data_IF_597131388603
#
_entry.id   IF_597131388603
#
_cell.length_a   1.000
_cell.length_b   1.000
_cell.length_c   1.000
_cell.angle_alpha   90.00
_cell.angle_beta   90.00
_cell.angle_gamma   90.00
#
_symmetry.space_group_name_H-M   'P 1'
#
loop_
_entity.id
_entity.type
_entity.pdbx_description
1 polymer ?
#
# COMPACT_ATOMS: atom_id res chain seq x y z
N UNK A 1 15.96 16.70 28.26
CA UNK A 1 15.05 15.48 27.54
C UNK A 1 14.27 16.27 26.73
N UNK A 2 14.68 15.95 25.72
CA UNK A 2 13.43 16.45 24.22
C UNK A 2 12.36 15.69 24.49
N UNK A 3 11.32 15.93 24.74
CA UNK A 3 9.86 15.29 23.84
C UNK A 3 9.99 15.33 22.71
N UNK A 4 10.31 14.28 21.84
CA UNK A 4 10.13 13.74 20.67
C UNK A 4 8.64 14.08 20.25
N UNK A 5 8.29 15.31 19.05
CA UNK A 5 7.08 14.97 19.09
C UNK A 5 6.46 13.46 18.59
N UNK A 6 5.08 12.61 19.31
CA UNK A 6 5.03 11.54 18.52
C UNK A 6 4.33 11.55 17.41
N UNK A 7 5.22 11.90 16.77
CA UNK A 7 4.81 11.79 14.89
C UNK A 7 3.12 11.18 15.15
N UNK A 8 2.33 11.31 14.78
CA UNK A 8 0.49 10.70 14.77
C UNK A 8 0.73 9.70 13.32
N UNK A 9 0.47 8.66 13.66
CA UNK A 9 0.44 7.84 12.42
C UNK A 9 -0.69 8.56 11.46
N UNK A 10 -0.34 8.49 10.08
CA UNK A 10 -1.07 8.81 9.03
C UNK A 10 -2.09 7.55 9.06
N UNK A 11 -2.99 8.34 8.55
CA UNK A 11 -4.37 6.78 8.68
C UNK A 11 -5.23 7.20 7.18
N UNK A 12 -5.33 6.03 6.72
CA UNK A 12 -5.44 6.35 5.02
C UNK A 12 -6.46 4.98 4.27
N UNK A 13 -7.77 5.45 4.05
CA UNK A 13 -8.68 4.00 3.94
C UNK A 13 -8.93 4.09 1.96
N UNK A 14 -9.25 2.68 1.59
CA UNK A 14 -9.83 2.75 0.18
C UNK A 14 -9.97 1.54 -0.15
N UNK A 15 -9.73 1.47 -1.65
CA UNK A 15 -9.86 0.30 -2.23
C UNK A 15 -8.55 -0.37 -3.14
N UNK A 16 -8.89 -1.55 -3.31
CA UNK A 16 -7.51 -2.48 -3.77
C UNK A 16 -8.20 -3.27 -4.78
N UNK A 17 -7.70 -3.08 -6.01
CA UNK A 17 -8.12 -3.78 -7.52
C UNK A 17 -6.91 -4.49 -7.75
N UNK A 18 -6.91 -5.87 -7.49
CA UNK A 18 -5.94 -6.50 -8.23
C UNK A 18 -6.80 -7.11 -9.48
N UNK A 19 -5.81 -6.82 -10.64
CA UNK A 19 -5.82 -8.11 -12.00
C UNK A 19 -4.48 -8.84 -12.12
N UNK A 20 -4.72 -9.52 -12.33
CA UNK A 20 -3.73 -11.07 -12.53
C UNK A 20 -4.14 -12.16 -13.48
N UNK A 21 -3.66 -13.07 -13.64
CA UNK A 21 -4.08 -14.61 -14.57
C UNK A 21 -4.83 -15.14 -13.59
N UNK A 22 -5.36 -15.09 -12.35
CA UNK A 22 -6.30 -15.53 -12.10
C UNK A 22 -7.69 -14.98 -12.29
N UNK A 23 -7.82 -13.56 -12.34
CA UNK A 23 -9.09 -12.77 -12.53
C UNK A 23 -8.80 -11.36 -12.05
N UNK A 24 -9.70 -10.51 -11.80
CA UNK A 24 -10.28 -9.66 -11.05
C UNK A 24 -10.74 -9.63 -9.72
N UNK A 25 -9.79 -9.25 -8.81
CA UNK A 25 -9.93 -9.00 -7.39
C UNK A 25 -10.62 -7.92 -6.59
N UNK A 26 -11.26 -7.34 -6.08
CA UNK A 26 -11.73 -6.57 -4.76
C UNK A 26 -11.43 -6.50 -3.70
N UNK A 27 -10.81 -5.30 -3.21
CA UNK A 27 -10.59 -5.39 -1.72
C UNK A 27 -10.65 -3.88 -1.17
N UNK A 28 -11.35 -3.43 0.34
CA UNK A 28 -10.93 -2.76 0.71
C UNK A 28 -9.79 -2.47 1.94
N UNK A 29 -9.13 -1.46 2.03
CA UNK A 29 -8.10 -1.74 2.74
C UNK A 29 -8.12 -0.14 3.93
N UNK A 30 -7.46 -0.64 5.25
CA UNK A 30 -7.10 0.22 6.20
C UNK A 30 -5.41 0.25 6.47
N UNK A 31 -4.75 1.81 6.23
CA UNK A 31 -3.33 1.48 6.34
C UNK A 31 -2.98 2.27 7.35
N UNK A 32 -2.20 2.15 7.84
CA UNK A 32 -1.36 3.29 8.83
C UNK A 32 -0.24 3.24 8.69
N UNK A 33 0.35 4.40 8.51
CA UNK A 33 1.73 4.63 8.47
C UNK A 33 2.32 5.83 9.18
N UNK A 34 3.58 5.54 9.05
CA UNK A 34 4.47 6.66 9.84
C UNK A 34 6.18 6.30 9.15
N UNK A 35 6.73 7.20 9.39
CA UNK A 35 8.48 7.30 9.10
C UNK A 35 9.10 5.69 9.13
N UNK A 36 8.52 4.88 10.04
CA UNK A 36 9.53 3.68 10.59
C UNK A 36 8.47 2.63 9.92
N UNK A 37 7.40 2.88 10.22
CA UNK A 37 6.12 1.37 9.82
C UNK A 37 5.54 1.67 8.87
N UNK A 38 4.68 0.67 8.03
CA UNK A 38 3.41 0.81 7.48
C UNK A 38 2.38 -0.49 8.42
N UNK A 39 1.28 -0.78 8.25
CA UNK A 39 0.31 -1.69 8.87
C UNK A 39 -0.93 -1.76 7.89
N UNK A 40 -1.56 -2.53 7.21
CA UNK A 40 -2.40 -2.44 6.54
C UNK A 40 -3.15 -3.97 6.45
N UNK A 41 -4.73 -3.36 6.83
CA UNK A 41 -5.51 -4.65 6.82
C UNK A 41 -6.35 -4.67 5.51
N UNK A 42 -6.30 -5.49 4.49
CA UNK A 42 -7.25 -5.87 3.58
C UNK A 42 -8.07 -6.78 3.90
N UNK A 43 -9.69 -6.41 3.56
CA UNK A 43 -10.92 -6.87 3.66
C UNK A 43 -11.52 -6.71 2.78
N UNK A 44 -12.59 -8.12 2.18
CA UNK A 44 -13.27 -8.37 1.83
C UNK A 44 -14.02 -7.17 1.60
N UNK A 45 -14.81 -7.22 0.55
CA UNK A 45 -16.49 -5.95 -0.18
C UNK A 45 -17.49 -6.37 1.43
N UNK A 46 -17.16 -7.16 2.28
CA UNK A 46 -18.01 -7.40 2.51
C UNK A 46 -17.91 -7.44 4.39
N UNK A 47 -16.45 -7.33 4.82
CA UNK A 47 -15.84 -6.48 5.69
C UNK A 47 -15.12 -7.59 6.33
N UNK A 48 -15.35 -8.46 5.75
CA UNK A 48 -13.98 -10.44 6.08
C UNK A 48 -13.06 -10.06 6.06
N UNK A 49 -11.55 -9.97 7.24
CA UNK A 49 -10.26 -9.68 7.20
C UNK A 49 -9.85 -10.86 6.07
N UNK A 50 -9.12 -10.57 4.76
CA UNK A 50 -8.30 -11.33 3.64
C UNK A 50 -6.81 -11.13 4.22
N UNK A 51 -6.31 -10.41 4.81
CA UNK A 51 -4.76 -10.22 4.54
C UNK A 51 -4.48 -9.13 5.79
N UNK A 52 -3.38 -9.52 6.63
CA UNK A 52 -3.00 -8.40 7.52
C UNK A 52 -1.29 -7.99 6.79
N UNK A 53 -0.83 -6.72 6.68
CA UNK A 53 0.38 -6.67 6.12
C UNK A 53 1.39 -5.71 6.55
N UNK A 54 2.36 -5.93 7.29
CA UNK A 54 3.07 -5.26 7.78
C UNK A 54 4.36 -5.19 7.80
N UNK A 55 4.83 -3.99 7.11
CA UNK A 55 6.55 -3.39 6.93
C UNK A 55 6.94 -3.19 8.26
N UNK A 56 8.24 -2.92 8.93
CA UNK A 56 9.30 -2.67 9.96
C UNK A 56 10.43 -2.91 9.72
N UNK A 57 11.36 -2.08 10.22
CA UNK A 57 13.08 -2.18 9.97
C UNK A 57 13.27 -3.30 8.82
N UNK A 58 13.02 -3.02 7.55
CA UNK A 58 13.17 -3.72 6.17
C UNK A 58 12.62 -5.53 6.41
N UNK A 59 11.95 -5.42 7.73
CA UNK A 59 11.30 -6.74 7.13
C UNK A 59 9.69 -6.77 7.22
N UNK A 60 9.56 -7.43 6.31
CA UNK A 60 8.05 -7.49 5.14
C UNK A 60 6.81 -9.14 6.15
N UNK A 61 6.03 -8.65 6.64
CA UNK A 61 5.50 -10.00 7.43
C UNK A 61 3.55 -9.82 6.74
N UNK A 62 3.44 -10.92 6.33
CA UNK A 62 2.11 -11.12 5.92
C UNK A 62 1.81 -12.16 6.55
N UNK A 63 0.14 -12.28 6.36
CA UNK A 63 -0.60 -12.94 7.48
C UNK A 63 -2.29 -13.08 6.41
N UNK A 64 -2.58 -14.08 6.79
CA UNK A 64 -3.41 -14.36 5.83
C UNK A 64 -5.09 -14.13 6.58
N UNK A 65 -6.03 -13.85 6.32
CA UNK A 65 -7.99 -13.77 7.52
C UNK A 65 -7.60 -14.79 8.51
N UNK A 66 -6.88 -15.48 8.67
CA UNK A 66 -6.58 -16.86 10.02
C UNK A 66 -5.91 -16.56 10.70
N UNK A 67 -4.77 -15.78 10.38
CA UNK A 67 -3.46 -14.94 11.10
C UNK A 67 -2.45 -16.09 10.82
N UNK A 68 -2.35 -17.29 9.29
CA UNK A 68 -0.99 -17.43 9.21
C UNK A 68 -0.38 -16.40 8.72
N UNK A 69 1.07 -16.99 9.03
CA UNK A 69 1.84 -16.19 8.07
C UNK A 69 2.53 -16.85 6.37
N UNK A 70 1.96 -15.81 5.46
CA UNK A 70 2.73 -16.33 4.52
C UNK A 70 3.71 -16.11 4.22
N UNK A 71 4.45 -16.55 3.07
CA UNK A 71 5.45 -16.61 1.98
C UNK A 71 5.39 -15.32 1.47
N UNK A 72 6.31 -14.33 1.69
CA UNK A 72 6.08 -12.86 0.73
C UNK A 72 6.76 -11.95 0.49
N UNK A 73 8.84 -12.96 0.51
CA UNK A 73 9.47 -12.28 0.03
C UNK A 73 9.32 -11.74 -1.26
N UNK A 74 9.06 -12.04 -2.47
CA UNK A 74 8.77 -11.41 -3.57
C UNK A 74 8.31 -10.64 -3.26
N UNK A 75 7.12 -9.94 -2.64
CA UNK A 75 6.73 -8.45 -2.55
C UNK A 75 7.15 -7.66 -2.03
N UNK A 76 8.59 -8.09 -1.00
CA UNK A 76 9.36 -6.88 -0.44
C UNK A 76 9.46 -5.83 -1.04
N UNK A 77 10.39 -5.82 -2.50
CA UNK A 77 10.50 -4.60 -3.48
C UNK A 77 9.56 -3.61 -3.15
N UNK A 78 8.07 -3.97 -4.06
CA UNK A 78 7.21 -3.38 -4.00
C UNK A 78 6.66 -2.58 -2.65
N UNK A 79 6.39 -3.38 -1.39
CA UNK A 79 6.39 -2.59 -0.31
C UNK A 79 7.09 -1.51 0.20
N UNK A 80 8.51 -2.11 -0.23
CA UNK A 80 9.56 -0.84 0.12
C UNK A 80 9.34 0.49 -0.53
N UNK A 81 9.13 -0.20 -2.47
CA UNK A 81 8.38 1.60 -2.29
C UNK A 81 7.55 1.81 -2.16
N UNK A 82 6.42 1.21 -1.84
CA UNK A 82 5.14 2.05 -1.51
C UNK A 82 4.99 2.71 -0.22
N UNK A 83 5.95 2.35 1.23
CA UNK A 83 6.43 2.49 2.01
C UNK A 83 7.06 3.85 1.96
N UNK A 84 8.09 4.12 0.91
CA UNK A 84 8.97 5.16 0.19
C UNK A 84 7.96 6.15 -0.13
N UNK A 85 7.22 5.81 -1.06
CA UNK A 85 6.59 6.98 -1.31
C UNK A 85 5.06 7.38 -0.76
N UNK A 86 4.94 6.31 0.46
CA UNK A 86 4.11 7.25 2.00
C UNK A 86 5.01 8.10 2.14
N UNK A 87 6.01 8.54 2.35
CA UNK A 87 6.84 8.90 3.68
C UNK A 87 7.66 10.11 2.10
N UNK A 88 7.58 10.19 1.02
CA UNK A 88 8.20 11.63 0.79
C UNK A 88 7.49 12.09 -0.20
N UNK A 89 8.39 13.36 -0.49
CA UNK A 89 7.46 14.62 -1.82
C UNK A 89 7.25 13.78 -2.84
N UNK A 90 6.65 12.78 -3.61
CA UNK A 90 6.42 12.08 -4.85
C UNK A 90 5.49 13.35 -5.80
N UNK A 91 5.68 13.25 -7.10
CA UNK A 91 4.54 14.15 -7.71
C UNK A 91 3.37 13.49 -7.58
N UNK A 92 2.88 14.40 -7.37
CA UNK A 92 1.18 13.59 -7.55
C UNK A 92 0.62 13.44 -8.91
N UNK A 93 1.10 13.77 -9.58
CA UNK A 93 1.00 13.60 -10.93
C UNK A 93 1.63 12.85 -12.04
N UNK A 94 1.40 11.99 -12.96
CA UNK A 94 2.54 11.33 -13.83
C UNK A 94 2.83 10.16 -13.51
N UNK A 95 4.46 9.61 -13.92
CA UNK A 95 4.49 8.07 -13.94
C UNK A 95 5.81 8.19 -13.40
N UNK A 96 6.00 7.31 -12.66
CA UNK A 96 7.45 6.48 -12.01
C UNK A 96 7.71 5.36 -12.24
N UNK A 97 8.74 5.02 -13.32
CA UNK A 97 9.23 3.93 -13.52
C UNK A 97 10.51 3.51 -12.71
N UNK A 98 11.06 2.20 -12.09
CA UNK A 98 11.72 1.70 -11.16
C UNK A 98 11.80 0.32 -11.37
N UNK A 99 12.95 -0.54 -11.86
CA UNK A 99 13.09 -1.77 -12.06
C UNK A 99 12.22 -2.13 -13.17
N UNK A 100 10.84 -3.39 -12.40
CA UNK A 100 10.36 -3.92 -13.22
C UNK A 100 8.70 -3.39 -12.95
N UNK A 101 8.99 -2.16 -12.10
CA UNK A 101 7.89 -1.60 -11.41
C UNK A 101 7.16 0.00 -12.07
N UNK A 102 6.08 0.23 -12.71
CA UNK A 102 5.61 1.27 -13.07
C UNK A 102 4.49 1.52 -12.44
N UNK A 103 4.57 3.13 -12.07
CA UNK A 103 3.17 3.63 -10.68
C UNK A 103 2.94 4.62 -11.49
N UNK A 104 1.73 5.02 -11.97
CA UNK A 104 1.09 5.90 -12.21
C UNK A 104 -0.06 7.14 -11.72
N UNK A 105 0.24 8.02 -11.14
CA UNK A 105 -0.28 8.78 -10.06
C UNK A 105 -1.39 9.39 -10.68
N UNK A 106 -2.74 9.54 -10.36
CA UNK A 106 -3.94 10.61 -10.48
C UNK A 106 -3.85 11.67 -9.79
N UNK A 107 -4.73 12.71 -10.11
CA UNK A 107 -5.45 14.14 -9.54
C UNK A 107 -5.38 13.74 -7.91
N UNK A 108 -4.83 15.04 -7.03
CA UNK A 108 -5.09 15.30 -5.86
C UNK A 108 -6.23 15.38 -5.25
N UNK A 109 -6.41 14.90 -4.28
CA UNK A 109 -7.18 15.32 -3.31
C UNK A 109 -7.32 16.65 -2.82
N UNK A 110 -7.98 16.92 -1.32
CA UNK A 110 -7.89 18.58 -1.15
C UNK A 110 -6.76 18.78 -0.21
N UNK A 111 -6.16 17.54 0.59
CA UNK A 111 -4.84 17.40 1.54
C UNK A 111 -3.52 17.52 0.26
N UNK A 112 -3.46 17.30 -0.98
CA UNK A 112 -2.37 17.58 -1.69
C UNK A 112 -2.18 15.86 -2.11
N UNK A 113 -2.71 14.99 -1.84
CA UNK A 113 -2.50 13.71 -1.71
C UNK A 113 -3.06 13.14 -3.14
N UNK A 114 -2.39 11.40 -3.46
CA UNK A 114 -2.67 11.42 -4.90
C UNK A 114 -4.53 10.70 -4.61
N UNK A 115 -5.32 10.91 -5.72
CA UNK A 115 -6.59 10.25 -5.15
C UNK A 115 -6.61 8.44 -5.77
N UNK A 116 -5.70 8.38 -6.52
CA UNK A 116 -5.43 7.07 -7.51
C UNK A 116 -4.09 6.52 -7.51
N UNK A 117 -3.42 5.51 -7.35
CA UNK A 117 -2.28 4.64 -8.09
C UNK A 117 -2.85 3.65 -8.59
N UNK A 118 -1.59 3.52 -9.99
CA UNK A 118 -2.31 2.18 -10.89
C UNK A 118 -0.58 1.94 -10.88
N UNK A 119 -0.67 0.92 -10.43
CA UNK A 119 0.61 0.12 -10.17
C UNK A 119 0.69 -1.27 -11.26
N UNK A 120 2.02 -1.04 -12.36
CA UNK A 120 1.92 -2.20 -13.28
C UNK A 120 3.22 -3.26 -12.63
N UNK A 121 3.34 -4.85 -12.87
CA UNK A 121 4.34 -5.58 -12.28
C UNK A 121 4.26 -6.76 -13.06
N UNK A 122 4.94 -6.88 -14.15
CA UNK A 122 4.77 -8.00 -15.17
C UNK A 122 3.44 -7.56 -15.95
N UNK A 123 2.37 -9.35 -15.59
CA UNK A 123 1.20 -9.41 -15.50
C UNK A 123 0.15 -8.82 -14.87
N UNK A 124 1.03 -8.63 -13.62
CA UNK A 124 0.00 -7.64 -12.60
C UNK A 124 -0.63 -6.28 -13.01
N UNK A 125 -1.78 -5.94 -12.32
CA UNK A 125 -2.21 -4.36 -12.44
C UNK A 125 -2.71 -4.79 -11.15
N UNK A 126 -2.44 -3.53 -10.29
CA UNK A 126 -3.07 -2.98 -8.95
C UNK A 126 -3.13 -1.49 -9.04
N UNK A 127 -4.79 -1.42 -8.68
CA UNK A 127 -5.40 -0.06 -8.83
C UNK A 127 -5.89 0.39 -7.41
N UNK A 128 -5.05 0.93 -6.76
CA UNK A 128 -5.20 1.87 -5.52
C UNK A 128 -6.04 2.79 -5.42
N UNK A 129 -6.79 2.95 -5.09
CA UNK A 129 -7.90 4.43 -4.80
C UNK A 129 -7.97 4.71 -3.14
N UNK A 130 -7.67 5.97 -2.86
CA UNK A 130 -8.12 6.55 -1.57
C UNK A 130 -9.05 7.02 -1.58
N UNK A 131 -9.75 6.94 -0.63
CA UNK A 131 -10.72 7.48 0.20
C UNK A 131 -11.29 8.87 1.21
#
# INVERSE_FOLDING_TARGET
MAQRRSGQASVRNGRIYIEDSTGKHRFNFRMEYDSRSLSMILASPWGDSVAYISYEEDELLVKDGDGRRLDSTEYLSLVKEIFHLLNTSLPSEGCLIRENIEIEFSKRDEEGFPRQWVIREGSIRIKVVFL
#
